data_IF_248377241716
#
_entry.id   IF_248377241716
#
_cell.length_a   1.000
_cell.length_b   1.000
_cell.length_c   1.000
_cell.angle_alpha   90.00
_cell.angle_beta   90.00
_cell.angle_gamma   90.00
#
_symmetry.space_group_name_H-M   'P 1'
#
loop_
_entity.id
_entity.type
_entity.pdbx_description
1 polymer ?
#
# COMPACT_ATOMS: atom_id res chain seq x y z
N UNK A 1 43.39 6.41 -14.07
CA UNK A 1 43.50 7.92 -13.05
C UNK A 1 42.49 9.09 -14.11
N UNK A 2 41.42 8.88 -14.04
CA UNK A 2 40.51 9.35 -14.01
C UNK A 2 38.58 9.30 -13.78
N UNK A 3 39.38 10.29 -12.49
CA UNK A 3 38.66 10.50 -11.38
C UNK A 3 38.39 11.82 -11.49
N UNK A 4 37.46 12.50 -12.80
CA UNK A 4 37.18 13.52 -12.55
C UNK A 4 36.04 13.82 -13.78
N UNK A 5 34.61 14.40 -12.83
CA UNK A 5 33.75 14.93 -13.34
C UNK A 5 32.53 14.51 -13.87
N UNK A 6 31.64 13.19 -13.25
CA UNK A 6 30.63 13.10 -13.45
C UNK A 6 29.68 14.24 -12.67
N UNK A 7 29.95 15.39 -12.34
CA UNK A 7 28.65 15.77 -11.50
C UNK A 7 27.27 15.32 -12.22
N UNK A 8 26.67 14.84 -11.75
CA UNK A 8 25.52 13.91 -11.54
C UNK A 8 24.54 14.70 -10.74
N UNK A 9 23.99 15.91 -11.77
CA UNK A 9 23.07 16.76 -11.90
C UNK A 9 21.89 15.97 -11.43
N UNK A 10 21.44 15.57 -10.46
CA UNK A 10 20.34 15.36 -9.78
C UNK A 10 19.46 16.19 -9.92
N UNK A 11 18.58 16.36 -11.55
CA UNK A 11 17.19 16.86 -11.04
C UNK A 11 16.34 16.59 -10.34
N UNK A 12 16.18 17.20 -9.40
CA UNK A 12 15.35 16.27 -8.07
C UNK A 12 13.85 16.63 -8.46
N UNK A 13 13.40 16.41 -9.82
CA UNK A 13 12.12 16.61 -10.28
C UNK A 13 10.83 16.08 -9.36
N UNK A 14 10.45 17.33 -9.25
CA UNK A 14 9.21 17.66 -7.83
C UNK A 14 8.26 17.07 -8.49
N UNK A 15 7.70 15.92 -8.17
CA UNK A 15 6.59 14.88 -8.43
C UNK A 15 5.04 16.31 -7.94
N UNK A 16 4.19 17.03 -8.84
CA UNK A 16 3.02 17.44 -8.62
C UNK A 16 2.12 16.82 -8.48
N UNK A 17 1.94 15.37 -8.84
CA UNK A 17 0.85 14.84 -8.84
C UNK A 17 -0.12 14.77 -7.60
N UNK A 18 -1.00 14.96 -7.66
CA UNK A 18 -1.49 15.39 -5.95
C UNK A 18 -2.23 13.58 -5.49
N UNK A 19 -1.54 13.07 -4.43
CA UNK A 19 -1.86 12.12 -3.32
C UNK A 19 -2.41 12.48 -2.15
N UNK A 20 -3.21 12.11 -2.14
CA UNK A 20 -3.65 12.30 -0.59
C UNK A 20 -3.00 11.95 0.46
N UNK A 21 -1.87 11.58 0.53
CA UNK A 21 -0.79 11.33 1.83
C UNK A 21 0.24 12.43 1.60
N UNK A 22 0.64 13.19 2.95
CA UNK A 22 1.21 13.94 2.80
C UNK A 22 2.47 13.64 3.04
N UNK A 23 2.99 12.52 2.46
CA UNK A 23 4.27 11.97 2.03
C UNK A 23 4.71 12.25 0.80
N UNK A 24 5.64 13.19 0.71
CA UNK A 24 6.97 14.20 -0.62
C UNK A 24 6.90 12.53 -1.12
N UNK A 25 6.84 12.49 -1.86
CA UNK A 25 7.48 11.35 -3.21
C UNK A 25 8.75 11.60 -3.05
N UNK A 26 10.52 11.09 -2.96
CA UNK A 26 11.28 10.87 -3.67
C UNK A 26 10.61 10.37 -5.09
N UNK A 27 10.99 11.19 -6.39
CA UNK A 27 11.01 10.60 -7.51
C UNK A 27 12.67 10.45 -8.26
N UNK A 28 12.94 9.41 -8.43
CA UNK A 28 14.31 9.47 -9.50
C UNK A 28 13.78 8.43 -10.72
N UNK A 29 14.67 9.02 -11.28
CA UNK A 29 14.22 8.28 -13.46
C UNK A 29 15.20 7.35 -13.64
N UNK A 30 14.37 6.18 -13.68
CA UNK A 30 15.82 4.90 -13.92
C UNK A 30 15.26 5.02 -15.62
N UNK A 31 16.41 4.96 -16.45
CA UNK A 31 16.18 4.47 -17.93
C UNK A 31 16.70 2.92 -17.98
N UNK A 32 14.95 3.12 -18.02
CA UNK A 32 14.99 1.47 -18.21
C UNK A 32 14.52 1.32 -19.56
N UNK A 33 15.57 0.50 -20.69
CA UNK A 33 15.54 0.27 -21.92
C UNK A 33 14.42 -0.96 -22.20
N UNK A 34 13.34 -1.26 -21.22
CA UNK A 34 12.66 -2.53 -21.00
C UNK A 34 11.15 -1.92 -20.83
N UNK A 35 10.59 -2.55 -21.29
CA UNK A 35 8.64 -1.92 -21.20
C UNK A 35 8.59 -3.07 -19.46
N UNK A 36 8.55 -2.14 -18.59
CA UNK A 36 8.33 -2.55 -17.50
C UNK A 36 6.28 -2.72 -17.37
N UNK A 37 6.22 -3.81 -17.74
CA UNK A 37 4.82 -4.67 -17.52
C UNK A 37 4.44 -3.98 -15.85
N UNK A 38 3.53 -3.20 -15.59
CA UNK A 38 3.00 -3.46 -14.10
C UNK A 38 2.31 -5.12 -14.09
N UNK A 39 3.15 -5.00 -12.78
CA UNK A 39 3.04 -6.74 -12.57
C UNK A 39 1.94 -6.15 -11.13
N UNK A 40 0.65 -6.21 -11.52
CA UNK A 40 -0.74 -6.46 -10.40
C UNK A 40 0.18 -7.14 -8.89
N UNK A 41 0.19 -6.09 -7.96
CA UNK A 41 0.44 -6.49 -6.86
C UNK A 41 0.24 -8.09 -6.07
N UNK A 42 1.25 -8.80 -6.42
CA UNK A 42 1.16 -10.41 -6.13
C UNK A 42 0.62 -10.34 -4.80
N UNK A 43 -0.26 -10.98 -4.14
CA UNK A 43 -0.48 -11.00 -3.09
C UNK A 43 0.46 -12.27 -2.19
N UNK A 44 1.43 -11.62 -1.53
CA UNK A 44 2.23 -13.21 -0.46
C UNK A 44 1.13 -14.15 0.06
N UNK A 45 1.74 -15.27 -1.29
CA UNK A 45 0.73 -16.74 -0.47
C UNK A 45 1.94 -16.62 0.46
N UNK A 46 1.06 -17.41 1.48
CA UNK A 46 1.72 -18.27 2.72
C UNK A 46 1.25 -19.82 2.53
N UNK A 47 2.37 -20.32 2.37
CA UNK A 47 2.03 -22.06 2.40
C UNK A 47 2.47 -22.52 3.56
N UNK A 48 1.56 -23.46 3.82
CA UNK A 48 1.75 -24.06 4.80
C UNK A 48 2.19 -25.73 4.43
N UNK A 49 4.09 -25.12 4.77
CA UNK A 49 5.09 -26.26 5.02
C UNK A 49 5.14 -27.79 5.70
N UNK A 50 3.85 -27.75 6.59
CA UNK A 50 3.05 -29.16 7.02
C UNK A 50 2.32 -29.94 5.77
N UNK A 51 1.61 -29.36 5.71
CA UNK A 51 0.24 -29.50 4.33
C UNK A 51 1.36 -30.06 3.30
N UNK A 52 2.05 -29.25 2.23
CA UNK A 52 2.75 -29.14 1.51
C UNK A 52 3.75 -30.92 1.64
N UNK A 53 4.35 -31.08 2.90
CA UNK A 53 4.85 -32.31 3.21
C UNK A 53 4.08 -33.06 2.93
N UNK A 54 3.39 -33.44 4.24
CA UNK A 54 2.29 -34.31 4.13
C UNK A 54 1.43 -34.76 2.41
N UNK A 55 1.30 -34.04 1.75
CA UNK A 55 1.05 -34.01 0.29
C UNK A 55 1.81 -34.57 -0.68
N UNK A 56 3.04 -34.19 -0.22
CA UNK A 56 4.23 -34.72 -1.12
C UNK A 56 4.28 -35.87 -0.86
N UNK A 57 4.64 -36.18 0.45
CA UNK A 57 4.37 -37.73 0.64
C UNK A 57 3.64 -38.78 0.83
N UNK A 58 2.27 -38.42 0.60
CA UNK A 58 1.43 -39.40 0.34
C UNK A 58 1.82 -39.79 -1.46
N UNK A 59 2.06 -38.32 -1.93
CA UNK A 59 2.03 -38.57 -3.59
C UNK A 59 3.14 -39.30 -4.03
N UNK A 60 4.05 -39.53 -3.68
CA UNK A 60 5.33 -40.22 -3.07
C UNK A 60 5.48 -42.02 -3.24
N UNK A 61 4.82 -41.26 -2.55
CA UNK A 61 4.45 -43.26 -1.74
C UNK A 61 3.28 -44.23 -2.90
N UNK A 62 2.70 -43.09 -3.54
CA UNK A 62 2.04 -43.94 -4.64
C UNK A 62 2.70 -43.93 -6.11
N UNK A 63 3.79 -43.28 -6.08
CA UNK A 63 4.75 -43.69 -7.71
C UNK A 63 5.57 -44.42 -7.36
N UNK A 64 6.39 -44.66 -6.36
CA UNK A 64 7.20 -46.08 -5.79
C UNK A 64 6.60 -47.31 -6.57
N UNK A 65 5.46 -47.54 -7.28
CA UNK A 65 4.79 -48.25 -7.56
C UNK A 65 5.40 -48.54 -8.97
N UNK A 66 5.78 -47.65 -9.65
CA UNK A 66 5.76 -46.93 -11.27
C UNK A 66 7.39 -46.81 -11.19
N UNK A 67 8.33 -48.06 -11.51
CA UNK A 67 9.75 -47.74 -11.07
C UNK A 67 10.45 -46.93 -12.46
N UNK A 68 9.69 -46.29 -13.35
CA UNK A 68 10.36 -44.46 -13.84
C UNK A 68 9.43 -43.30 -14.35
N UNK A 69 8.98 -42.48 -13.44
CA UNK A 69 8.55 -41.19 -13.11
C UNK A 69 9.42 -40.46 -14.16
N UNK A 70 8.82 -39.85 -14.80
CA UNK A 70 9.15 -38.81 -16.13
C UNK A 70 9.27 -37.65 -15.65
N UNK A 71 9.68 -36.55 -15.94
CA UNK A 71 9.90 -35.15 -15.38
C UNK A 71 8.94 -34.41 -15.06
N UNK A 72 8.09 -34.48 -16.08
CA UNK A 72 6.97 -34.04 -16.37
C UNK A 72 5.96 -34.62 -15.49
N UNK A 73 6.02 -35.60 -14.47
CA UNK A 73 5.18 -36.23 -13.48
C UNK A 73 5.93 -35.79 -12.09
N UNK A 74 6.83 -35.85 -11.98
CA UNK A 74 7.68 -34.69 -10.57
C UNK A 74 6.99 -33.33 -10.70
N UNK A 75 7.30 -32.60 -11.75
CA UNK A 75 6.59 -31.27 -11.93
C UNK A 75 5.66 -30.99 -11.70
N UNK A 76 4.44 -31.81 -11.85
CA UNK A 76 3.15 -32.10 -12.04
C UNK A 76 2.37 -32.16 -10.25
N UNK A 77 3.48 -33.19 -10.14
CA UNK A 77 3.00 -33.50 -8.76
C UNK A 77 3.47 -33.30 -7.20
N UNK A 78 4.79 -31.47 -7.71
CA UNK A 78 4.89 -30.59 -7.23
C UNK A 78 4.16 -29.62 -7.24
N UNK A 79 3.68 -28.99 -8.35
CA UNK A 79 2.45 -28.56 -9.09
C UNK A 79 1.48 -28.64 -7.94
N UNK A 80 0.85 -29.74 -7.71
CA UNK A 80 -0.47 -30.07 -7.11
C UNK A 80 -0.19 -30.31 -5.30
N UNK A 81 0.92 -30.73 -5.49
CA UNK A 81 1.13 -30.58 -3.42
C UNK A 81 1.50 -29.11 -3.20
N UNK A 82 1.90 -28.10 -4.21
CA UNK A 82 2.05 -26.78 -4.01
C UNK A 82 0.52 -26.29 -3.78
N UNK A 83 -0.40 -26.75 -4.86
CA UNK A 83 -1.26 -26.37 -4.45
C UNK A 83 -2.71 -26.11 -3.22
N UNK A 84 -2.60 -27.13 -3.38
CA UNK A 84 -2.95 -27.90 -1.68
C UNK A 84 -2.11 -27.10 -0.49
N UNK A 85 -1.07 -26.61 -0.61
CA UNK A 85 -0.23 -25.84 0.71
C UNK A 85 -0.62 -24.66 0.57
N UNK A 86 -1.22 -23.98 -0.23
CA UNK A 86 -1.33 -22.44 -0.42
C UNK A 86 -2.28 -22.16 0.53
N UNK A 87 -2.06 -21.33 1.03
CA UNK A 87 -3.43 -20.70 2.95
C UNK A 87 -3.90 -19.72 2.02
N UNK A 88 -4.79 -19.15 1.03
CA UNK A 88 -5.53 -18.12 0.88
C UNK A 88 -5.90 -17.18 2.29
N UNK A 89 -4.73 -16.79 2.61
CA UNK A 89 -5.23 -16.02 4.13
C UNK A 89 -6.20 -14.86 3.69
N UNK A 90 -6.42 -13.90 4.47
CA UNK A 90 -7.02 -12.96 4.55
C UNK A 90 -5.81 -12.31 4.42
N UNK A 91 -6.03 -11.36 3.54
CA UNK A 91 -4.63 -10.46 3.34
C UNK A 91 -4.77 -9.81 4.64
N UNK A 92 -3.39 -9.79 5.04
CA UNK A 92 -3.26 -9.00 6.33
C UNK A 92 -3.94 -8.01 6.94
N UNK A 93 -4.80 -8.03 8.22
CA UNK A 93 -5.57 -7.27 8.64
C UNK A 93 -4.97 -5.77 8.81
N UNK A 94 -5.74 -4.78 8.03
CA UNK A 94 -5.02 -3.11 7.78
C UNK A 94 -5.13 -2.57 9.10
N UNK A 95 -4.08 -2.65 9.72
CA UNK A 95 -4.07 -1.94 11.19
C UNK A 95 -4.33 -0.81 11.19
N UNK A 96 -5.59 -0.39 11.64
CA UNK A 96 -5.78 1.24 11.28
C UNK A 96 -5.10 2.21 12.38
N UNK A 97 -4.97 2.99 11.65
CA UNK A 97 -4.44 4.11 13.29
C UNK A 97 -4.59 4.53 14.35
N UNK A 98 -4.37 4.34 15.08
CA UNK A 98 -5.04 4.81 16.78
C UNK A 98 -5.70 5.94 16.78
N UNK A 99 -5.30 7.25 15.79
CA UNK A 99 -5.95 8.34 15.56
C UNK A 99 -6.95 8.33 14.28
N UNK A 100 -6.81 7.25 13.81
CA UNK A 100 -8.14 6.79 12.80
C UNK A 100 -9.78 6.70 13.27
N UNK A 101 -10.40 8.13 13.00
CA UNK A 101 -11.71 7.94 13.49
C UNK A 101 -12.78 7.81 12.71
N UNK A 102 -13.90 7.32 12.91
CA UNK A 102 -15.24 7.00 11.74
C UNK A 102 -15.75 8.41 10.91
N UNK A 103 -15.19 9.26 11.63
CA UNK A 103 -15.27 10.89 11.11
C UNK A 103 -14.35 11.20 9.95
N UNK A 104 -12.89 10.78 10.52
CA UNK A 104 -11.98 11.08 9.38
C UNK A 104 -12.05 9.62 8.49
N UNK A 105 -12.91 8.96 8.79
CA UNK A 105 -12.96 7.90 7.43
C UNK A 105 -14.36 8.02 6.59
N UNK A 106 -15.09 8.73 7.18
CA UNK A 106 -16.26 9.79 5.95
C UNK A 106 -15.70 10.41 5.16
N UNK A 107 -14.99 11.32 6.02
CA UNK A 107 -14.69 12.48 4.95
C UNK A 107 -13.57 11.93 4.31
N UNK A 108 -13.02 11.11 4.40
CA UNK A 108 -12.09 10.45 3.51
C UNK A 108 -12.87 10.20 2.23
N UNK A 109 -13.94 9.33 2.26
CA UNK A 109 -15.02 8.80 1.42
C UNK A 109 -15.48 9.85 0.31
N UNK A 110 -15.59 11.12 1.13
CA UNK A 110 -16.18 12.31 0.60
C UNK A 110 -15.59 13.01 -0.27
N UNK A 111 -13.98 12.64 0.07
CA UNK A 111 -12.86 13.42 -0.37
C UNK A 111 -12.57 12.77 -2.35
N UNK A 112 -12.78 11.53 -1.80
CA UNK A 112 -12.34 10.02 -2.13
C UNK A 112 -13.81 10.33 -4.01
N UNK A 113 -14.37 10.56 -3.02
CA UNK A 113 -15.58 10.51 -4.12
C UNK A 113 -15.50 11.84 -4.98
N UNK A 114 -15.35 12.93 -4.48
CA UNK A 114 -14.85 14.41 -5.16
C UNK A 114 -13.84 14.12 -5.78
N UNK A 115 -12.68 13.69 -5.90
CA UNK A 115 -11.68 13.61 -6.30
C UNK A 115 -11.66 12.70 -7.52
N UNK A 116 -12.59 11.58 -7.33
CA UNK A 116 -13.13 10.80 -8.78
C UNK A 116 -13.85 11.51 -9.48
N UNK A 117 -14.88 12.31 -8.79
CA UNK A 117 -15.90 13.02 -9.53
C UNK A 117 -14.75 14.36 -10.56
N UNK A 118 -13.83 14.67 -10.30
CA UNK A 118 -13.04 15.89 -10.69
C UNK A 118 -12.43 14.89 -11.74
N UNK A 119 -11.44 14.06 -11.51
CA UNK A 119 -10.81 13.20 -12.66
C UNK A 119 -11.46 12.83 -13.39
N UNK A 120 -13.05 12.50 -13.55
CA UNK A 120 -13.92 11.75 -14.78
C UNK A 120 -14.41 13.26 -15.67
N UNK A 121 -14.39 14.54 -14.51
CA UNK A 121 -15.16 15.46 -15.36
C UNK A 121 -13.57 15.93 -16.23
N UNK A 122 -12.85 16.06 -15.82
CA UNK A 122 -11.17 16.22 -16.67
C UNK A 122 -11.15 15.53 -18.22
N UNK A 123 -11.74 14.02 -18.20
CA UNK A 123 -11.72 13.17 -19.25
C UNK A 123 -12.77 13.72 -19.93
N UNK A 124 -13.86 14.36 -19.51
CA UNK A 124 -15.12 14.35 -20.45
C UNK A 124 -15.38 15.42 -21.02
N UNK A 125 -16.29 15.82 -22.27
CA UNK A 125 -16.43 17.21 -23.06
C UNK A 125 -17.54 17.83 -22.30
N UNK A 126 -17.22 17.84 -21.07
CA UNK A 126 -18.42 18.62 -19.85
C UNK A 126 -17.89 19.97 -19.79
N UNK A 127 -18.72 21.01 -19.82
CA UNK A 127 -18.54 22.30 -19.82
C UNK A 127 -17.29 22.87 -18.79
N UNK A 128 -16.74 24.19 -18.99
CA UNK A 128 -15.50 24.23 -18.18
C UNK A 128 -16.23 24.66 -16.46
N UNK A 129 -17.21 25.02 -16.75
CA UNK A 129 -18.08 25.54 -15.32
C UNK A 129 -18.41 24.32 -14.79
N UNK A 130 -19.02 23.42 -15.24
CA UNK A 130 -18.69 22.09 -14.86
C UNK A 130 -17.31 21.21 -14.02
N UNK A 131 -16.32 21.62 -15.04
CA UNK A 131 -14.98 21.16 -14.34
C UNK A 131 -14.56 22.15 -13.39
N UNK A 132 -14.88 23.25 -13.41
CA UNK A 132 -14.57 24.48 -12.27
C UNK A 132 -15.21 24.15 -11.29
N UNK A 133 -16.34 23.69 -10.54
CA UNK A 133 -17.32 23.16 -9.70
C UNK A 133 -16.86 22.11 -9.01
N UNK A 134 -16.48 20.63 -10.12
CA UNK A 134 -15.71 19.76 -9.60
C UNK A 134 -14.60 19.95 -9.25
N UNK A 135 -14.05 20.75 -9.41
CA UNK A 135 -12.21 21.19 -8.95
C UNK A 135 -12.47 22.30 -7.71
N UNK A 136 -13.33 22.93 -7.22
CA UNK A 136 -13.72 24.11 -6.05
C UNK A 136 -14.06 22.32 -4.90
N UNK A 137 -15.12 22.06 -5.37
CA UNK A 137 -15.92 20.94 -4.79
C UNK A 137 -14.80 19.80 -3.94
N UNK A 138 -13.66 19.43 -4.78
CA UNK A 138 -12.86 18.30 -4.31
C UNK A 138 -11.48 19.30 -3.53
N UNK A 139 -11.22 20.52 -3.88
CA UNK A 139 -10.54 21.33 -3.04
C UNK A 139 -10.82 21.43 -1.66
N UNK A 140 -12.22 22.07 -1.52
CA UNK A 140 -12.88 22.09 -0.33
C UNK A 140 -13.20 20.83 0.74
N UNK A 141 -14.07 19.63 0.28
CA UNK A 141 -13.38 18.49 0.78
C UNK A 141 -12.15 18.12 1.16
N UNK A 142 -10.82 18.32 0.34
CA UNK A 142 -9.70 17.62 1.33
C UNK A 142 -8.93 18.79 1.93
N UNK A 143 -9.61 20.30 2.07
CA UNK A 143 -9.08 21.12 2.61
C UNK A 143 -9.57 20.64 4.13
N UNK A 144 -10.55 20.41 4.02
CA UNK A 144 -11.51 20.06 5.48
C UNK A 144 -11.32 18.35 6.52
N UNK A 145 -10.80 17.33 4.75
CA UNK A 145 -10.16 16.20 5.41
C UNK A 145 -9.02 16.89 6.37
N UNK A 146 -8.17 17.34 6.13
CA UNK A 146 -6.80 17.56 6.31
C UNK A 146 -6.83 18.21 7.89
N UNK A 147 -7.89 18.86 7.50
CA UNK A 147 -8.48 19.36 9.59
C UNK A 147 -8.77 18.78 10.27
N UNK A 148 -9.70 17.76 9.28
CA UNK A 148 -9.95 16.37 10.34
C UNK A 148 -8.77 16.27 11.10
N UNK A 149 -7.98 15.26 10.10
CA UNK A 149 -6.98 14.56 10.48
C UNK A 149 -5.98 15.12 11.49
N UNK A 150 -5.75 16.76 11.14
CA UNK A 150 -4.69 17.18 12.23
C UNK A 150 -5.54 17.64 13.65
N UNK A 151 -6.80 17.87 13.94
CA UNK A 151 -7.62 17.52 15.13
C UNK A 151 -7.50 16.16 15.25
N UNK A 152 -7.99 15.26 14.83
CA UNK A 152 -7.43 14.01 15.08
C UNK A 152 -6.44 13.41 15.83
N UNK A 153 -5.18 13.55 15.63
CA UNK A 153 -4.08 13.45 15.68
C UNK A 153 -3.31 14.05 17.38
N UNK A 154 -3.83 15.12 16.77
CA UNK A 154 -4.02 16.41 18.15
C UNK A 154 -4.38 15.46 19.62
N UNK A 155 -5.73 15.15 19.52
CA UNK A 155 -6.81 15.08 20.25
C UNK A 155 -6.41 13.32 20.94
N UNK A 156 -6.00 12.65 20.12
CA UNK A 156 -5.24 11.29 20.17
C UNK A 156 -4.17 11.39 20.89
N UNK A 157 -3.31 12.15 20.73
CA UNK A 157 -2.03 12.66 20.97
C UNK A 157 -2.26 13.07 22.48
N UNK A 158 -2.71 14.22 23.44
CA UNK A 158 -3.06 14.60 24.36
C UNK A 158 -3.76 13.47 25.32
N UNK A 159 -4.85 12.44 24.22
CA UNK A 159 -5.32 11.41 25.19
C UNK A 159 -4.06 10.54 25.68
N UNK A 160 -3.08 10.39 25.12
CA UNK A 160 -1.93 9.36 25.02
C UNK A 160 -1.20 9.79 25.94
N UNK A 161 -0.75 11.27 26.14
CA UNK A 161 -0.44 11.45 27.04
C UNK A 161 -0.82 11.77 28.97
N UNK A 162 -2.35 12.15 28.82
CA UNK A 162 -2.93 12.40 29.58
C UNK A 162 -3.20 10.73 30.39
N UNK A 163 -3.28 9.82 29.34
CA UNK A 163 -3.52 7.92 30.33
C UNK A 163 -1.44 7.91 30.93
N UNK A 164 -0.66 8.49 29.95
CA UNK A 164 0.54 8.07 30.58
C UNK A 164 0.72 9.21 31.96
N UNK A 165 0.45 10.14 32.11
CA UNK A 165 0.78 10.82 32.76
C UNK A 165 -0.02 10.42 34.48
N UNK A 166 -1.41 9.85 33.76
CA UNK A 166 -2.53 9.19 35.16
C UNK A 166 -1.70 8.16 35.90
N UNK A 167 -1.11 7.15 34.65
CA UNK A 167 -0.61 5.74 34.74
C UNK A 167 0.79 6.56 35.78
N UNK A 168 1.17 7.39 36.31
CA UNK A 168 2.56 7.64 36.88
C UNK A 168 3.83 7.77 36.12
N UNK A 169 3.62 7.63 34.93
CA UNK A 169 4.87 7.69 34.13
C UNK A 169 5.26 9.13 33.51
N UNK A 170 5.85 10.26 34.05
CA UNK A 170 6.56 11.37 33.63
C UNK A 170 7.50 11.66 32.60
N UNK A 171 6.75 11.00 31.42
CA UNK A 171 8.20 11.70 30.21
C UNK A 171 8.09 13.09 30.12
N UNK A 172 8.49 13.68 30.85
CA UNK A 172 9.44 14.75 29.62
C UNK A 172 9.59 14.73 28.32
N UNK A 173 8.92 14.74 27.62
CA UNK A 173 9.22 15.11 25.68
C UNK A 173 8.87 16.57 25.62
N UNK A 174 10.61 16.99 25.78
CA UNK A 174 11.11 18.19 25.56
C UNK A 174 11.09 18.18 23.71
N UNK A 175 9.91 18.85 23.08
CA UNK A 175 9.94 19.09 22.07
C UNK A 175 10.59 20.04 21.48
N UNK A 176 11.94 19.61 20.51
CA UNK A 176 12.31 20.74 19.34
C UNK A 176 11.32 21.30 18.69
N UNK A 177 10.98 22.64 18.75
CA UNK A 177 10.49 23.43 17.73
C UNK A 177 11.19 23.35 16.06
#
# INVERSE_FOLDING_TARGET
MIIKQVLLFIELIKFQGENLTEHRYICYEVNNDKVVKQIPGKQKRIIDWNAFNANMKIRLCNMDAQERSSHKECTAIIGEAYKYSIINGPGREKTIPYWWSDEVNDKRKQCMEAKRGYTKMAKTNASEVEKLRASIKYKLTKKELRKLIRLSKREHWNKLCNDLTSGGMDIKLQLRA
#
